data_IF_849888632353
#
_entry.id   IF_849888632353
#
_cell.length_a   1.000
_cell.length_b   1.000
_cell.length_c   1.000
_cell.angle_alpha   90.00
_cell.angle_beta   90.00
_cell.angle_gamma   90.00
#
_symmetry.space_group_name_H-M   'P 1'
#
loop_
_entity.id
_entity.type
_entity.pdbx_description
1 polymer ?
#
# COMPACT_ATOMS: atom_id res chain seq x y z
N UNK A 1 37.14 12.28 8.08
CA UNK A 1 36.70 13.30 7.71
C UNK A 1 35.21 13.83 8.03
N UNK A 2 34.54 12.97 7.44
CA UNK A 2 33.14 13.25 7.78
C UNK A 2 33.01 13.42 9.01
N UNK A 3 33.59 13.39 10.70
CA UNK A 3 33.31 13.53 12.12
C UNK A 3 33.81 15.79 11.61
N UNK A 4 34.81 15.89 10.95
CA UNK A 4 34.71 16.98 10.65
C UNK A 4 33.55 18.14 10.19
N UNK A 5 32.79 17.51 8.86
CA UNK A 5 31.88 17.68 8.29
C UNK A 5 30.77 17.63 9.47
N UNK A 6 30.41 17.07 10.08
CA UNK A 6 29.57 16.66 11.03
C UNK A 6 29.69 17.79 12.25
N UNK A 7 30.30 18.10 12.50
CA UNK A 7 30.96 19.66 13.32
C UNK A 7 30.45 20.83 12.69
N UNK A 8 30.93 20.92 11.45
CA UNK A 8 30.98 22.23 10.58
C UNK A 8 29.01 22.36 10.22
N UNK A 9 28.36 21.58 10.29
CA UNK A 9 27.10 21.35 10.45
C UNK A 9 26.34 21.83 11.48
N UNK A 10 26.68 21.31 12.80
CA UNK A 10 26.21 21.54 13.84
C UNK A 10 26.91 22.90 14.11
N UNK A 11 28.07 23.58 13.87
CA UNK A 11 27.80 24.74 14.23
C UNK A 11 27.55 25.66 13.62
N UNK A 12 27.16 25.57 11.95
CA UNK A 12 26.06 26.45 11.40
C UNK A 12 24.56 26.35 12.13
N UNK A 13 23.86 25.38 12.50
CA UNK A 13 23.13 25.07 13.08
C UNK A 13 22.58 25.98 13.92
N UNK A 14 23.61 25.84 15.25
CA UNK A 14 24.01 26.98 16.40
C UNK A 14 23.92 28.26 16.02
N UNK A 15 24.76 28.41 15.25
CA UNK A 15 25.11 29.75 14.63
C UNK A 15 23.26 30.59 13.87
N UNK A 16 22.73 29.84 13.33
CA UNK A 16 21.52 30.13 12.49
C UNK A 16 22.20 30.62 11.53
N UNK A 17 22.83 29.80 10.96
CA UNK A 17 23.89 30.51 9.75
C UNK A 17 23.68 29.52 8.58
N UNK A 18 23.61 29.69 7.48
CA UNK A 18 23.47 28.92 6.06
C UNK A 18 24.94 27.86 6.21
N UNK A 19 25.11 26.46 5.84
CA UNK A 19 26.09 26.29 6.02
C UNK A 19 26.87 26.26 4.88
N UNK A 20 28.15 26.65 4.63
CA UNK A 20 28.44 26.93 3.88
C UNK A 20 29.84 25.69 3.42
N UNK A 21 29.52 25.15 2.15
CA UNK A 21 29.77 24.00 1.66
C UNK A 21 31.34 24.36 0.87
N UNK A 22 31.84 25.34 0.90
CA UNK A 22 33.16 25.87 -0.08
C UNK A 22 34.16 25.67 1.65
N UNK A 23 33.48 26.07 2.35
CA UNK A 23 34.08 26.41 3.95
C UNK A 23 34.42 24.95 4.82
N UNK A 24 33.17 23.86 4.47
CA UNK A 24 32.63 23.13 5.51
C UNK A 24 32.96 21.82 5.15
N UNK A 25 33.12 21.45 3.29
CA UNK A 25 33.69 20.22 2.82
C UNK A 25 35.20 20.23 2.99
N UNK A 26 35.83 19.05 2.74
CA UNK A 26 37.27 18.86 2.12
C UNK A 26 37.22 19.55 0.69
N UNK A 27 38.31 20.00 -0.10
CA UNK A 27 37.84 20.42 -0.97
C UNK A 27 38.32 19.63 -2.27
N UNK A 28 38.88 18.26 -1.92
CA UNK A 28 39.15 17.15 -2.50
C UNK A 28 38.89 15.59 -1.73
N UNK A 29 38.09 14.64 -1.93
CA UNK A 29 37.93 13.51 -1.27
C UNK A 29 37.90 12.20 -2.01
N UNK A 30 37.66 11.06 -2.01
CA UNK A 30 37.66 9.57 -2.57
C UNK A 30 36.20 8.86 -1.79
N UNK A 31 35.84 8.13 -2.40
CA UNK A 31 34.61 7.34 -2.45
C UNK A 31 35.24 6.13 -1.08
N UNK A 32 36.05 5.72 -0.88
CA UNK A 32 37.22 4.70 0.22
C UNK A 32 37.11 5.76 1.24
N UNK A 33 37.57 6.78 1.15
CA UNK A 33 37.83 7.95 2.72
C UNK A 33 36.56 7.85 3.39
N UNK A 34 35.39 8.14 2.26
CA UNK A 34 33.74 8.49 3.18
C UNK A 34 33.21 6.91 3.50
N UNK A 35 33.60 6.07 3.12
CA UNK A 35 33.44 4.25 3.35
C UNK A 35 34.27 3.94 4.66
N UNK A 36 35.20 4.43 4.72
CA UNK A 36 35.91 4.26 6.31
C UNK A 36 35.97 5.13 7.19
N UNK A 37 35.53 6.55 6.71
CA UNK A 37 35.21 7.37 7.81
C UNK A 37 33.84 6.42 8.32
N UNK A 38 32.89 6.44 7.76
CA UNK A 38 31.48 5.95 8.29
C UNK A 38 31.43 4.74 8.77
N UNK A 39 32.28 3.89 8.94
CA UNK A 39 32.75 2.62 9.35
C UNK A 39 33.57 2.90 10.75
N UNK A 40 34.50 3.95 10.66
CA UNK A 40 35.31 4.26 12.24
C UNK A 40 34.06 4.86 13.11
N UNK A 41 32.41 5.62 12.28
CA UNK A 41 31.96 6.60 13.47
C UNK A 41 31.12 5.83 14.36
N UNK A 42 32.24 5.23 15.39
CA UNK A 42 31.36 4.87 16.69
C UNK A 42 31.31 5.93 17.58
N UNK A 43 31.22 6.99 17.18
CA UNK A 43 31.62 8.22 18.12
C UNK A 43 30.18 9.68 17.51
N UNK A 44 29.76 9.58 16.45
CA UNK A 44 28.96 10.33 15.98
C UNK A 44 27.41 9.88 16.10
N UNK A 45 26.26 10.66 16.17
CA UNK A 45 24.70 10.37 15.94
C UNK A 45 24.67 9.84 14.82
N UNK A 46 23.81 8.78 14.48
CA UNK A 46 23.97 8.09 13.02
C UNK A 46 22.84 9.17 12.17
N UNK A 47 21.93 10.21 12.41
CA UNK A 47 21.53 11.01 11.83
C UNK A 47 22.53 11.88 11.43
N UNK A 48 23.21 12.40 12.04
CA UNK A 48 24.17 13.36 11.44
C UNK A 48 25.29 13.11 10.41
N UNK A 49 26.03 11.57 10.60
CA UNK A 49 26.88 11.01 9.58
C UNK A 49 26.01 10.20 8.62
N UNK A 50 24.35 10.42 8.31
CA UNK A 50 23.95 10.14 7.11
C UNK A 50 23.86 11.22 6.55
N UNK A 51 23.38 12.45 7.14
CA UNK A 51 23.36 14.02 6.58
C UNK A 51 24.57 14.81 6.10
N UNK A 52 25.91 14.35 6.65
CA UNK A 52 27.32 14.44 6.40
C UNK A 52 27.48 13.77 5.00
N UNK A 53 27.15 12.61 5.21
CA UNK A 53 27.31 11.34 3.96
C UNK A 53 26.59 11.77 2.68
N UNK A 54 25.49 12.19 2.80
CA UNK A 54 24.63 12.53 1.68
C UNK A 54 24.82 14.14 1.03
N UNK A 55 25.23 14.98 1.71
CA UNK A 55 25.72 16.66 1.73
C UNK A 55 27.61 16.04 1.05
N UNK A 56 28.60 15.14 0.85
CA UNK A 56 29.45 14.86 0.49
C UNK A 56 29.31 13.86 -1.12
N UNK A 57 28.33 13.21 -1.02
CA UNK A 57 27.76 12.78 -2.28
C UNK A 57 27.31 12.82 -3.15
N UNK A 58 26.40 14.51 -3.02
CA UNK A 58 26.26 15.50 -4.12
C UNK A 58 26.83 16.28 -4.55
N UNK A 59 27.87 16.55 -4.02
CA UNK A 59 29.13 17.85 -4.17
C UNK A 59 30.08 16.52 -5.28
N UNK A 60 29.98 16.37 -6.20
CA UNK A 60 30.44 15.28 -7.20
C UNK A 60 31.39 15.92 -7.67
N UNK A 61 32.08 17.03 -8.22
CA UNK A 61 32.93 17.66 -8.53
C UNK A 61 34.42 17.60 -7.29
N UNK A 62 33.93 17.00 -6.41
CA UNK A 62 34.93 17.00 -5.43
C UNK A 62 35.32 15.95 -5.49
N UNK A 63 34.95 14.86 -5.64
CA UNK A 63 34.91 13.32 -5.42
C UNK A 63 36.14 12.91 -6.81
N UNK A 64 36.72 12.44 -6.28
CA UNK A 64 38.13 12.15 -7.59
C UNK A 64 37.84 10.38 -7.53
N UNK A 65 37.60 10.47 -8.81
CA UNK A 65 37.43 9.15 -9.35
C UNK A 65 39.31 7.94 -9.34
N UNK A 66 38.61 6.53 -8.67
CA UNK A 66 39.34 5.77 -7.91
C UNK A 66 39.22 4.23 -8.75
N UNK A 67 39.83 3.51 -9.07
CA UNK A 67 39.77 2.51 -9.44
C UNK A 67 38.74 1.30 -8.15
N UNK A 68 38.86 1.28 -7.42
CA UNK A 68 38.14 0.82 -6.52
C UNK A 68 36.65 1.36 -5.77
N UNK A 69 36.52 2.95 -6.71
CA UNK A 69 34.74 3.24 -6.57
C UNK A 69 33.62 2.28 -6.50
N UNK A 70 33.68 1.33 -7.30
CA UNK A 70 32.58 0.08 -7.14
C UNK A 70 32.74 -0.80 -5.73
N UNK A 71 33.63 -0.68 -5.02
CA UNK A 71 33.75 -1.19 -3.94
C UNK A 71 33.62 -0.31 -3.02
N UNK A 72 33.52 0.67 -2.79
CA UNK A 72 33.04 1.76 -2.05
C UNK A 72 31.48 2.03 -1.96
N UNK A 73 30.95 1.91 -3.48
CA UNK A 73 29.49 1.69 -3.47
C UNK A 73 28.65 0.92 -2.65
N UNK A 74 29.42 -0.03 -3.22
CA UNK A 74 28.68 -1.55 -2.60
C UNK A 74 28.79 -1.37 -1.11
N UNK A 75 29.89 -1.14 -0.65
CA UNK A 75 30.22 -1.00 1.17
C UNK A 75 28.97 -0.19 1.83
N UNK A 76 29.12 1.32 1.18
CA UNK A 76 28.24 2.42 1.45
C UNK A 76 27.03 1.82 1.43
N UNK A 77 26.21 1.15 0.46
CA UNK A 77 25.19 0.79 0.09
C UNK A 77 24.56 -0.42 1.05
N UNK A 78 25.47 -1.06 1.80
CA UNK A 78 25.41 -2.32 2.46
C UNK A 78 25.40 -2.05 3.75
N UNK A 79 26.00 -0.50 4.15
CA UNK A 79 26.09 0.12 5.57
C UNK A 79 24.61 0.58 5.75
N UNK A 80 24.23 1.67 4.13
CA UNK A 80 22.67 1.98 4.70
C UNK A 80 21.79 1.74 4.50
N UNK A 81 21.62 0.36 4.30
CA UNK A 81 20.45 -0.86 3.52
C UNK A 81 20.55 -1.27 4.84
N UNK A 82 21.45 -1.43 5.76
CA UNK A 82 21.84 -2.50 7.26
C UNK A 82 20.91 -0.78 8.28
N UNK A 83 20.78 0.38 7.69
CA UNK A 83 20.18 1.01 8.86
C UNK A 83 18.59 1.25 8.39
N UNK A 84 17.95 0.86 7.54
CA UNK A 84 16.88 0.59 6.99
C UNK A 84 16.68 -0.91 7.70
N UNK A 85 17.29 -1.82 8.14
CA UNK A 85 16.65 -3.16 8.39
C UNK A 85 17.04 -3.45 10.19
N UNK A 86 16.63 -3.88 10.81
CA UNK A 86 16.88 -4.04 11.84
C UNK A 86 17.48 -5.67 11.84
N UNK A 87 18.82 -5.72 12.95
CA UNK A 87 19.68 -7.02 13.16
C UNK A 87 18.65 -7.84 13.89
N UNK A 88 17.21 -7.08 14.51
CA UNK A 88 16.75 -7.82 15.59
C UNK A 88 15.39 -8.43 15.67
N UNK A 89 14.97 -8.91 14.31
CA UNK A 89 13.95 -9.54 13.52
C UNK A 89 12.49 -9.12 13.11
N UNK A 90 12.61 -7.69 13.37
CA UNK A 90 12.17 -6.71 12.72
C UNK A 90 12.54 -5.88 11.82
N UNK A 91 11.76 -6.02 10.67
CA UNK A 91 12.52 -5.83 9.33
C UNK A 91 12.85 -4.22 9.13
N UNK A 92 12.36 -3.40 9.79
CA UNK A 92 12.27 -1.86 9.42
C UNK A 92 12.60 -1.60 10.49
N UNK A 93 13.72 -0.20 10.32
CA UNK A 93 14.00 1.09 11.44
C UNK A 93 12.80 1.94 11.17
N UNK A 94 12.25 2.34 12.47
CA UNK A 94 11.21 2.88 12.96
C UNK A 94 11.10 4.53 12.94
N UNK A 95 12.78 4.87 13.11
CA UNK A 95 12.93 6.37 13.68
C UNK A 95 13.23 6.40 11.96
N UNK A 96 11.51 7.26 11.56
CA UNK A 96 11.35 8.11 10.13
C UNK A 96 12.52 9.04 9.76
N UNK A 97 13.00 9.91 10.52
CA UNK A 97 14.30 10.46 10.11
C UNK A 97 15.11 9.96 9.79
N UNK A 98 15.74 8.96 10.61
CA UNK A 98 17.02 8.21 9.90
C UNK A 98 16.65 7.53 8.88
N UNK A 99 15.71 6.66 8.75
CA UNK A 99 14.96 6.27 7.47
C UNK A 99 14.99 7.02 5.85
N UNK A 100 14.63 8.05 6.63
CA UNK A 100 14.63 9.31 5.64
C UNK A 100 15.94 9.79 4.87
N UNK A 101 17.02 10.02 5.93
CA UNK A 101 18.44 10.35 5.50
C UNK A 101 18.92 8.94 5.11
N UNK A 102 18.75 7.46 5.62
CA UNK A 102 19.56 6.55 5.37
C UNK A 102 18.85 6.21 3.36
N UNK A 103 17.66 6.81 2.92
CA UNK A 103 16.77 6.24 1.65
C UNK A 103 17.38 7.52 0.73
N UNK A 104 18.11 8.77 1.32
CA UNK A 104 18.34 10.12 0.68
C UNK A 104 19.99 9.50 0.36
N UNK A 105 20.42 8.93 0.78
CA UNK A 105 21.99 8.46 0.37
C UNK A 105 21.65 7.34 -0.22
N UNK A 106 20.74 6.45 -0.07
CA UNK A 106 20.16 5.36 -1.71
C UNK A 106 20.30 5.74 -2.70
N UNK A 107 19.37 6.86 -2.59
CA UNK A 107 18.99 7.65 -3.90
C UNK A 107 20.29 8.16 -4.52
N UNK A 108 20.97 8.78 -4.08
CA UNK A 108 22.67 9.17 -4.37
C UNK A 108 22.90 8.41 -5.45
N UNK A 109 23.29 7.50 -4.33
CA UNK A 109 24.15 5.79 -5.15
C UNK A 109 23.46 5.34 -6.25
N UNK A 110 22.27 5.02 -6.58
CA UNK A 110 21.43 4.77 -7.26
C UNK A 110 21.50 5.46 -8.51
N UNK A 111 21.18 6.97 -8.75
CA UNK A 111 20.49 7.81 -9.52
C UNK A 111 22.34 8.95 -9.96
N UNK A 112 22.88 8.87 -8.91
CA UNK A 112 24.36 9.38 -8.97
C UNK A 112 25.60 8.58 -9.43
N UNK A 113 25.55 7.71 -9.13
CA UNK A 113 26.58 6.34 -9.33
C UNK A 113 25.98 5.27 -9.85
N UNK A 114 25.15 4.80 -10.22
CA UNK A 114 24.62 4.07 -10.83
C UNK A 114 24.49 2.31 -10.23
N UNK A 115 24.16 2.43 -8.91
CA UNK A 115 24.53 1.37 -8.15
C UNK A 115 23.21 0.59 -7.99
N UNK A 116 23.39 -0.70 -8.80
CA UNK A 116 22.43 -1.70 -8.92
C UNK A 116 22.32 -2.33 -7.24
N UNK A 117 20.66 -2.19 -6.98
CA UNK A 117 20.49 -3.08 -5.78
C UNK A 117 19.81 -4.71 -6.00
N UNK A 118 19.79 -5.66 -5.07
CA UNK A 118 19.11 -6.92 -5.62
C UNK A 118 17.98 -6.54 -4.72
N UNK A 119 17.32 -8.01 -4.96
CA UNK A 119 15.55 -8.13 -5.02
C UNK A 119 15.45 -7.40 -3.30
N UNK A 120 16.19 -7.87 -2.63
CA UNK A 120 15.91 -8.05 -0.95
C UNK A 120 15.91 -6.84 -0.83
N UNK A 121 17.19 -6.00 -1.24
CA UNK A 121 17.01 -4.47 -0.57
C UNK A 121 16.10 -3.53 -1.21
N UNK A 122 15.60 -4.13 -2.49
CA UNK A 122 14.24 -3.46 -3.10
C UNK A 122 13.04 -3.68 -2.97
N UNK A 123 12.89 -5.04 -1.85
CA UNK A 123 11.75 -4.90 -1.14
C UNK A 123 11.96 -3.97 0.34
N UNK A 124 12.79 -3.95 0.66
CA UNK A 124 13.09 -3.06 1.86
C UNK A 124 13.03 -1.59 1.61
N UNK A 125 13.36 -1.27 0.72
CA UNK A 125 12.87 0.35 0.10
C UNK A 125 11.35 0.25 -0.33
N UNK A 126 10.89 -0.41 -1.01
CA UNK A 126 9.35 -0.99 -1.21
C UNK A 126 8.24 -0.91 0.18
N UNK A 127 9.21 -1.06 1.39
CA UNK A 127 8.18 -0.90 2.71
C UNK A 127 8.67 0.48 2.66
N UNK A 128 9.02 1.53 2.36
CA UNK A 128 8.91 2.58 2.36
C UNK A 128 8.18 3.84 1.85
N UNK A 129 7.15 2.99 0.68
CA UNK A 129 6.52 3.61 -0.63
C UNK A 129 5.28 4.26 0.15
N UNK A 130 4.77 4.55 1.36
CA UNK A 130 3.60 4.94 1.62
C UNK A 130 3.58 5.86 2.88
N UNK A 131 3.73 7.49 2.69
CA UNK A 131 4.14 8.27 4.14
C UNK A 131 3.08 8.56 5.43
N UNK A 132 1.49 7.32 4.91
CA UNK A 132 0.97 7.23 6.07
C UNK A 132 1.40 6.18 6.93
N UNK A 133 2.05 5.38 6.76
CA UNK A 133 2.88 4.42 7.86
C UNK A 133 3.45 5.29 8.79
N UNK A 134 3.74 4.86 10.33
CA UNK A 134 3.81 5.58 11.26
C UNK A 134 6.24 5.95 11.03
N UNK A 135 6.66 5.04 10.27
CA UNK A 135 7.97 4.78 10.17
C UNK A 135 8.82 5.55 8.23
N UNK A 136 7.71 6.10 8.17
CA UNK A 136 7.79 6.95 6.71
C UNK A 136 7.51 8.38 6.72
N UNK A 137 8.46 9.01 6.40
CA UNK A 137 8.16 10.11 6.00
C UNK A 137 7.74 10.76 4.62
N UNK A 138 7.37 11.78 4.03
CA UNK A 138 6.92 12.47 2.71
C UNK A 138 7.81 12.07 1.89
N UNK A 139 9.49 12.61 2.31
CA UNK A 139 10.47 12.56 1.40
C UNK A 139 10.92 10.96 1.58
N UNK A 140 10.45 10.29 2.34
CA UNK A 140 11.25 9.06 2.51
C UNK A 140 10.68 8.03 1.34
N UNK A 141 9.18 8.31 1.05
CA UNK A 141 8.24 7.43 0.71
C UNK A 141 8.58 8.33 -1.32
N UNK A 142 9.15 9.82 -1.36
CA UNK A 142 9.64 10.45 -2.20
C UNK A 142 11.34 9.46 -2.96
N UNK A 143 12.05 9.20 -2.24
CA UNK A 143 13.23 8.73 -2.19
C UNK A 143 13.41 7.50 -2.87
N UNK A 144 12.26 6.55 -1.80
CA UNK A 144 12.02 5.02 -2.29
C UNK A 144 11.34 5.02 -3.34
N UNK A 145 10.19 5.82 -4.64
CA UNK A 145 9.78 5.09 -5.30
C UNK A 145 10.62 5.78 -6.53
N UNK A 146 11.18 6.92 -6.05
CA UNK A 146 12.59 6.96 -7.42
C UNK A 146 13.39 6.17 -7.53
N UNK A 147 14.34 5.70 -6.65
CA UNK A 147 15.10 4.28 -6.48
C UNK A 147 14.39 3.07 -6.89
N UNK A 148 12.69 3.00 -6.67
CA UNK A 148 12.35 1.79 -7.31
C UNK A 148 12.51 1.98 -8.81
N UNK A 149 11.97 3.12 -9.06
CA UNK A 149 11.32 3.66 -10.65
C UNK A 149 12.93 3.63 -11.61
N UNK A 150 13.75 3.71 -10.70
CA UNK A 150 15.28 3.81 -11.64
C UNK A 150 16.17 2.56 -11.49
N UNK A 151 15.83 1.76 -10.76
CA UNK A 151 16.32 0.02 -10.32
C UNK A 151 15.83 -0.51 -11.81
N UNK A 152 14.71 -0.69 -12.02
CA UNK A 152 13.99 -1.69 -13.18
C UNK A 152 13.79 -0.99 -14.56
N UNK A 153 13.68 -1.87 -15.51
CA UNK A 153 12.87 -1.71 -16.62
C UNK A 153 11.15 -2.39 -16.34
N UNK A 154 10.94 -2.55 -17.31
CA UNK A 154 9.57 -3.18 -17.66
C UNK A 154 9.12 -4.07 -17.10
N UNK A 155 10.61 -5.11 -17.87
CA UNK A 155 10.30 -6.57 -18.01
C UNK A 155 10.68 -6.88 -16.39
N UNK A 156 12.03 -6.48 -16.00
CA UNK A 156 12.85 -6.54 -14.50
C UNK A 156 11.94 -6.27 -13.55
N UNK A 157 11.01 -5.21 -13.76
CA UNK A 157 9.65 -5.12 -12.43
C UNK A 157 8.89 -5.99 -12.74
N UNK A 158 8.12 -6.84 -13.94
CA UNK A 158 7.24 -7.60 -14.43
C UNK A 158 7.70 -9.43 -13.11
N UNK A 159 9.18 -9.45 -13.41
CA UNK A 159 10.07 -10.59 -13.07
C UNK A 159 10.13 -10.25 -11.34
N UNK A 160 10.11 -9.24 -11.25
CA UNK A 160 10.46 -8.89 -9.47
C UNK A 160 9.31 -8.85 -8.91
N UNK A 161 8.26 -8.27 -9.56
CA UNK A 161 7.03 -8.20 -8.61
C UNK A 161 6.18 -9.92 -8.58
N UNK A 162 6.56 -10.39 -9.53
CA UNK A 162 6.03 -11.72 -9.33
C UNK A 162 6.82 -12.80 -8.76
N UNK A 163 7.93 -12.82 -9.08
CA UNK A 163 9.10 -13.73 -8.33
C UNK A 163 9.96 -13.55 -7.02
N UNK A 164 10.24 -12.43 -6.84
CA UNK A 164 10.62 -11.45 -5.55
C UNK A 164 9.35 -11.04 -4.49
N UNK A 165 9.06 -10.41 -4.88
CA UNK A 165 7.76 -9.98 -4.02
C UNK A 165 6.58 -11.07 -3.80
N UNK A 166 5.83 -11.82 -4.98
CA UNK A 166 4.22 -11.80 -4.39
C UNK A 166 4.72 -13.53 -4.35
N UNK A 167 5.90 -14.40 -5.15
CA UNK A 167 6.46 -15.33 -4.75
C UNK A 167 7.10 -15.48 -3.44
N UNK A 168 8.01 -15.37 -3.22
CA UNK A 168 9.72 -15.42 -2.33
C UNK A 168 9.21 -14.50 -0.83
N UNK A 169 8.22 -13.31 -1.24
CA UNK A 169 8.18 -12.73 0.05
C UNK A 169 6.59 -12.66 0.60
N UNK A 170 5.72 -11.91 -0.08
CA UNK A 170 4.49 -11.71 0.46
C UNK A 170 4.21 -13.45 0.65
N UNK A 171 3.38 -14.41 -0.07
CA UNK A 171 3.09 -16.00 -0.21
C UNK A 171 3.32 -16.41 0.84
N UNK A 172 4.50 -16.37 1.84
CA UNK A 172 4.99 -17.09 3.26
C UNK A 172 4.07 -16.25 4.05
N UNK A 173 4.20 -14.76 3.66
CA UNK A 173 3.49 -14.64 5.14
C UNK A 173 2.15 -14.72 5.39
N UNK A 174 1.04 -14.66 4.04
CA UNK A 174 -0.28 -14.85 4.26
C UNK A 174 -0.20 -16.31 3.85
N UNK A 175 0.36 -17.23 3.45
CA UNK A 175 -0.04 -18.59 3.90
C UNK A 175 -0.81 -19.29 4.39
N UNK A 176 -0.79 -19.13 5.85
CA UNK A 176 -1.49 -19.08 6.77
C UNK A 176 -2.99 -18.33 6.99
N UNK A 177 -3.37 -17.65 6.25
CA UNK A 177 -4.53 -16.53 6.42
C UNK A 177 -5.61 -16.34 5.22
N UNK A 178 -5.25 -18.00 4.52
CA UNK A 178 -6.17 -18.23 3.23
C UNK A 178 -7.56 -18.43 3.65
N UNK A 179 -8.52 -17.57 2.84
CA UNK A 179 -9.92 -17.48 3.11
C UNK A 179 -10.22 -18.89 2.50
N UNK A 180 -11.43 -19.78 3.24
CA UNK A 180 -12.00 -21.06 2.68
C UNK A 180 -12.75 -20.36 1.28
N UNK A 181 -13.21 -19.45 1.07
CA UNK A 181 -14.05 -18.92 -0.35
C UNK A 181 -12.60 -19.13 -1.34
N UNK A 182 -11.63 -19.62 -1.60
CA UNK A 182 -10.71 -19.69 -2.26
C UNK A 182 -10.61 -21.30 -2.06
N UNK A 183 -9.88 -21.83 -3.32
CA UNK A 183 -8.92 -23.12 -4.03
C UNK A 183 -7.32 -22.61 -3.96
N UNK A 184 -6.44 -23.65 -3.77
CA UNK A 184 -4.91 -23.47 -3.58
C UNK A 184 -4.76 -22.65 -5.02
N UNK A 185 -5.43 -22.24 -6.33
CA UNK A 185 -4.95 -22.25 -7.14
C UNK A 185 -5.77 -20.22 -7.34
N UNK A 186 -6.42 -19.85 -5.62
CA UNK A 186 -6.77 -18.48 -6.17
C UNK A 186 -8.52 -18.91 -6.48
N UNK A 187 -8.78 -19.37 -7.59
CA UNK A 187 -10.19 -19.53 -7.54
C UNK A 187 -11.43 -19.81 -6.98
N UNK A 188 -12.29 -19.53 -7.15
CA UNK A 188 -13.59 -19.27 -6.13
C UNK A 188 -13.71 -21.18 -5.46
N UNK A 189 -14.03 -21.68 -4.56
CA UNK A 189 -14.35 -22.79 -4.33
C UNK A 189 -15.65 -22.85 -4.22
N UNK A 190 -15.66 -24.11 -4.87
CA UNK A 190 -16.90 -24.31 -5.13
C UNK A 190 -17.90 -25.54 -4.02
N UNK A 191 -17.05 -26.07 -2.96
CA UNK A 191 -17.49 -26.70 -1.61
C UNK A 191 -17.48 -25.48 -0.25
N UNK A 192 -16.89 -24.58 -0.57
CA UNK A 192 -17.02 -23.40 0.66
C UNK A 192 -18.40 -23.33 1.35
N UNK A 193 -17.96 -23.91 3.01
CA UNK A 193 -19.30 -23.77 3.32
C UNK A 193 -19.32 -22.10 4.27
N UNK A 194 -20.30 -21.34 3.27
CA UNK A 194 -20.58 -20.39 3.91
C UNK A 194 -21.04 -19.85 4.83
N UNK A 195 -21.68 -20.93 5.36
CA UNK A 195 -21.88 -20.93 7.23
C UNK A 195 -20.67 -20.57 8.16
N UNK A 196 -19.61 -20.85 8.06
CA UNK A 196 -18.09 -20.27 8.93
C UNK A 196 -17.51 -19.46 9.17
N UNK A 197 -17.87 -18.41 7.83
CA UNK A 197 -16.58 -17.41 7.68
C UNK A 197 -17.33 -15.91 8.15
N UNK A 198 -18.47 -16.31 8.66
CA UNK A 198 -19.12 -15.06 9.49
C UNK A 198 -18.90 -14.94 10.96
N UNK A 199 -18.46 -15.70 11.89
CA UNK A 199 -18.10 -15.98 13.15
C UNK A 199 -16.79 -16.60 13.91
N UNK A 200 -16.41 -17.55 13.22
CA UNK A 200 -15.44 -18.55 13.07
C UNK A 200 -13.84 -18.12 13.08
N UNK A 201 -13.69 -17.74 12.43
CA UNK A 201 -12.25 -17.09 12.04
C UNK A 201 -11.74 -16.36 13.37
N UNK A 202 -12.09 -16.44 14.96
CA UNK A 202 -12.00 -16.02 15.79
C UNK A 202 -11.53 -17.26 16.41
N UNK A 203 -11.41 -18.51 16.11
CA UNK A 203 -11.10 -20.12 16.54
C UNK A 203 -9.95 -20.99 16.64
N UNK A 204 -9.42 -20.26 14.94
CA UNK A 204 -8.16 -20.82 14.35
C UNK A 204 -7.01 -20.29 15.49
N UNK A 205 -6.86 -20.88 16.46
CA UNK A 205 -5.77 -20.76 17.31
C UNK A 205 -4.68 -19.57 16.93
N UNK A 206 -4.87 -18.59 18.11
CA UNK A 206 -3.77 -17.28 18.36
C UNK A 206 -2.69 -18.18 18.54
N UNK A 207 -2.00 -18.36 17.46
CA UNK A 207 -0.84 -18.15 17.61
C UNK A 207 -0.20 -17.00 16.74
N UNK A 208 1.01 -16.78 17.46
CA UNK A 208 1.63 -15.28 16.95
C UNK A 208 1.66 -15.00 15.39
N UNK A 209 2.08 -16.29 14.83
CA UNK A 209 2.87 -16.87 13.81
C UNK A 209 1.56 -16.46 12.75
N UNK A 210 0.87 -16.92 12.86
CA UNK A 210 -0.55 -16.82 11.90
C UNK A 210 -0.97 -15.28 11.04
N UNK A 211 -0.52 -14.03 11.89
CA UNK A 211 -0.49 -12.93 11.87
C UNK A 211 0.95 -12.36 11.56
N UNK A 212 1.93 -13.12 10.95
CA UNK A 212 2.88 -12.12 11.11
C UNK A 212 2.94 -10.81 10.68
N UNK A 213 2.35 -10.13 9.19
CA UNK A 213 1.83 -9.59 8.58
C UNK A 213 0.89 -8.08 9.64
N UNK A 214 0.76 -8.50 10.90
CA UNK A 214 0.31 -7.35 11.70
C UNK A 214 1.21 -7.01 12.72
N UNK A 215 1.82 -7.83 12.99
CA UNK A 215 2.83 -7.89 14.15
C UNK A 215 4.33 -7.32 13.64
N UNK A 216 4.91 -8.26 13.09
CA UNK A 216 6.54 -8.34 12.92
C UNK A 216 6.99 -8.00 11.52
N UNK A 217 6.22 -8.09 10.53
CA UNK A 217 6.02 -7.78 9.33
C UNK A 217 5.00 -7.13 8.56
N UNK A 218 4.76 -5.98 9.50
CA UNK A 218 3.63 -4.79 9.29
C UNK A 218 3.96 -4.25 7.63
N UNK A 219 5.13 -4.03 7.28
CA UNK A 219 5.37 -3.07 5.85
C UNK A 219 5.14 -3.71 5.07
N UNK A 220 5.07 -5.35 5.17
CA UNK A 220 4.76 -6.60 3.54
C UNK A 220 3.20 -6.00 3.00
N UNK A 221 2.04 -5.49 4.04
CA UNK A 221 0.94 -4.80 2.99
C UNK A 221 1.41 -3.48 2.39
N UNK A 222 2.68 -2.61 3.04
CA UNK A 222 2.90 -1.41 2.33
C UNK A 222 3.59 -1.87 0.60
N UNK A 223 4.48 -2.75 1.12
CA UNK A 223 5.18 -3.57 -0.12
C UNK A 223 4.49 -4.44 -0.99
N UNK A 224 3.03 -4.92 -0.43
CA UNK A 224 2.24 -5.43 -1.44
C UNK A 224 1.37 -4.36 -2.42
N UNK A 225 0.88 -3.30 -1.53
CA UNK A 225 0.09 -1.76 -2.09
C UNK A 225 1.31 -1.21 -2.79
N UNK A 226 2.30 -1.48 -2.92
CA UNK A 226 3.25 -0.83 -4.24
C UNK A 226 2.87 -2.49 -4.99
N UNK A 227 3.07 -2.76 -5.27
CA UNK A 227 2.96 -4.22 -5.98
C UNK A 227 1.39 -3.61 -6.78
N UNK A 228 0.47 -3.69 -6.23
CA UNK A 228 -0.65 -3.37 -6.81
C UNK A 228 -0.36 -2.21 -7.61
N UNK A 229 0.09 -1.16 -6.94
CA UNK A 229 0.30 -0.26 -7.52
C UNK A 229 1.21 0.01 -9.41
N UNK A 230 1.61 -0.51 -8.89
CA UNK A 230 2.97 -0.75 -10.04
C UNK A 230 2.48 -1.89 -10.98
N UNK A 231 1.63 -3.07 -10.58
CA UNK A 231 1.56 -3.74 -11.54
C UNK A 231 0.81 -3.13 -12.84
N UNK A 232 0.56 -3.98 -14.32
CA UNK A 232 -0.36 -3.48 -14.94
C UNK A 232 -1.33 -4.62 -15.85
N UNK A 233 -2.25 -4.71 -16.57
CA UNK A 233 -3.24 -5.70 -16.90
C UNK A 233 -3.02 -7.08 -17.37
N UNK A 234 -1.60 -7.36 -17.68
CA UNK A 234 -0.94 -7.98 -18.42
C UNK A 234 -0.43 -9.25 -16.95
N UNK A 235 0.57 -8.32 -15.90
CA UNK A 235 0.79 -8.84 -14.88
C UNK A 235 -0.57 -9.56 -13.64
N UNK A 236 -1.57 -8.12 -14.01
CA UNK A 236 -2.67 -8.80 -13.06
C UNK A 236 -3.18 -10.08 -13.60
N UNK A 237 -3.44 -9.90 -14.98
CA UNK A 237 -4.57 -10.84 -15.68
C UNK A 237 -3.52 -12.48 -15.51
N UNK A 238 -2.22 -12.35 -15.46
CA UNK A 238 -0.92 -13.48 -14.96
C UNK A 238 -0.87 -14.15 -13.94
N UNK A 239 -0.99 -13.39 -12.91
CA UNK A 239 -0.76 -13.45 -11.47
C UNK A 239 -1.53 -13.22 -10.40
N UNK A 240 -3.05 -12.77 -10.51
CA UNK A 240 -4.00 -12.73 -10.08
C UNK A 240 -4.36 -13.53 -8.78
N UNK A 241 -4.14 -15.03 -8.69
CA UNK A 241 -4.00 -15.98 -7.66
C UNK A 241 -3.29 -15.89 -6.68
N UNK A 242 -2.09 -15.12 -6.79
CA UNK A 242 -0.91 -14.41 -5.71
C UNK A 242 -1.80 -13.02 -4.54
N UNK A 243 -2.56 -12.08 -5.77
CA UNK A 243 -3.01 -11.17 -5.02
C UNK A 243 -4.30 -11.40 -4.40
N UNK A 244 -5.10 -12.34 -4.99
CA UNK A 244 -6.27 -12.75 -4.40
C UNK A 244 -6.21 -13.10 -3.07
N UNK A 245 -5.54 -14.09 -2.42
CA UNK A 245 -5.44 -14.30 -0.65
C UNK A 245 -5.02 -13.17 0.12
N UNK A 246 -4.03 -11.95 -0.55
CA UNK A 246 -3.66 -11.09 0.55
C UNK A 246 -4.75 -10.01 0.86
N UNK A 247 -5.56 -9.93 -0.54
CA UNK A 247 -6.88 -8.94 -0.98
C UNK A 247 -7.76 -9.14 0.11
N UNK A 248 -7.92 -10.81 0.21
CA UNK A 248 -9.44 -11.21 0.78
C UNK A 248 -8.93 -10.77 2.09
N UNK A 249 -7.43 -11.66 3.04
CA UNK A 249 -6.88 -11.22 4.19
C UNK A 249 -7.13 -9.72 4.76
N UNK A 250 -6.79 -9.01 3.90
CA UNK A 250 -7.18 -7.67 4.14
C UNK A 250 -8.45 -7.13 4.29
N UNK A 251 -9.30 -7.38 3.16
CA UNK A 251 -11.31 -7.01 3.26
C UNK A 251 -11.51 -7.70 4.43
N UNK A 252 -11.14 -9.12 4.94
CA UNK A 252 -12.02 -9.62 5.76
C UNK A 252 -11.47 -9.78 7.05
N UNK A 253 -10.32 -8.54 7.34
CA UNK A 253 -9.92 -7.92 8.93
C UNK A 253 -10.89 -7.70 9.62
N UNK A 254 -11.16 -7.82 11.07
CA UNK A 254 -11.84 -7.26 11.89
C UNK A 254 -11.43 -5.58 11.99
N UNK A 255 -10.03 -5.65 11.85
CA UNK A 255 -9.10 -4.28 12.21
C UNK A 255 -9.33 -3.07 11.14
N UNK A 256 -10.37 -2.30 11.54
CA UNK A 256 -10.74 -1.09 10.75
C UNK A 256 -9.79 -0.40 9.60
N UNK A 257 -8.20 -1.01 10.20
CA UNK A 257 -7.26 -0.08 9.60
C UNK A 257 -6.83 -1.01 8.28
N UNK A 258 -6.73 -2.18 8.69
CA UNK A 258 -6.22 -3.29 7.46
C UNK A 258 -7.71 -2.99 6.82
N UNK A 259 -8.64 -3.06 6.85
CA UNK A 259 -9.88 -3.24 6.03
C UNK A 259 -9.92 -2.13 5.16
N UNK A 260 -9.95 -0.97 5.60
CA UNK A 260 -9.36 0.46 5.02
C UNK A 260 -8.78 0.31 3.92
N UNK A 261 -7.34 -0.21 4.21
CA UNK A 261 -6.12 -0.56 3.23
C UNK A 261 -6.37 -1.34 2.18
N UNK A 262 -7.48 -2.33 2.80
CA UNK A 262 -8.28 -3.37 1.83
C UNK A 262 -8.66 -2.86 0.85
N UNK A 263 -9.70 -1.98 1.33
CA UNK A 263 -10.33 -1.64 0.34
C UNK A 263 -9.27 -0.10 -1.02
N UNK A 264 -8.88 0.42 -0.31
CA UNK A 264 -7.43 0.65 -1.14
C UNK A 264 -6.93 0.21 -1.93
N UNK A 265 -6.63 -1.20 -1.86
CA UNK A 265 -5.44 -1.76 -2.52
C UNK A 265 -6.47 -2.45 -3.25
N UNK A 266 -7.94 -3.07 -3.55
CA UNK A 266 -8.48 -3.64 -4.27
C UNK A 266 -8.76 -2.49 -5.20
N UNK A 267 -9.27 -1.23 -4.71
CA UNK A 267 -9.71 -0.40 -5.85
C UNK A 267 -8.48 -0.11 -6.99
N UNK A 268 -7.34 -0.18 -6.60
CA UNK A 268 -6.60 -0.09 -7.42
C UNK A 268 -6.34 -1.16 -8.14
N UNK A 269 -5.99 -2.56 -7.71
CA UNK A 269 -6.01 -3.86 -8.57
C UNK A 269 -7.40 -4.15 -9.59
N UNK A 270 -8.28 -4.49 -9.20
CA UNK A 270 -9.41 -3.38 -10.11
C UNK A 270 -9.29 -2.60 -11.41
N UNK A 271 -8.88 -1.53 -10.96
CA UNK A 271 -8.52 -0.89 -12.16
C UNK A 271 -7.60 -1.06 -13.26
N UNK A 272 -6.86 -2.33 -13.12
CA UNK A 272 -5.72 -3.07 -14.12
C UNK A 272 -6.64 -4.60 -14.12
N UNK A 273 -7.44 -5.34 -13.48
CA UNK A 273 -7.38 -6.40 -13.45
C UNK A 273 -8.32 -6.57 -14.80
N UNK A 274 -8.20 -7.86 -16.13
CA UNK A 274 -9.00 -7.97 -17.05
C UNK A 274 -10.45 -8.57 -16.67
N UNK A 275 -11.35 -7.77 -17.22
CA UNK A 275 -12.53 -8.26 -17.19
C UNK A 275 -13.05 -9.40 -16.87
N UNK A 276 -12.12 -10.44 -18.12
CA UNK A 276 -12.53 -11.69 -18.69
C UNK A 276 -12.15 -12.71 -17.39
N UNK A 277 -10.79 -11.92 -16.38
CA UNK A 277 -10.40 -12.93 -15.15
C UNK A 277 -11.75 -12.66 -13.89
N UNK A 278 -12.23 -11.75 -13.89
CA UNK A 278 -13.06 -11.54 -13.15
C UNK A 278 -14.18 -12.08 -13.27
N UNK A 279 -14.75 -12.14 -14.36
CA UNK A 279 -15.73 -13.38 -14.84
C UNK A 279 -15.62 -14.55 -14.81
N UNK A 280 -14.45 -15.42 -15.39
CA UNK A 280 -14.52 -16.64 -15.69
C UNK A 280 -13.53 -17.27 -14.40
N UNK A 281 -12.87 -17.02 -13.71
CA UNK A 281 -12.25 -17.33 -12.30
C UNK A 281 -13.08 -17.32 -11.32
N UNK A 282 -14.32 -16.74 -11.07
CA UNK A 282 -15.34 -16.26 -10.04
C UNK A 282 -15.18 -15.10 -9.00
N UNK A 283 -13.51 -14.53 -9.37
CA UNK A 283 -12.94 -13.55 -8.80
C UNK A 283 -13.96 -12.86 -8.25
N UNK A 284 -14.79 -11.68 -9.08
CA UNK A 284 -15.40 -11.05 -8.69
C UNK A 284 -16.90 -11.30 -7.75
N UNK A 285 -17.25 -12.38 -7.75
CA UNK A 285 -18.24 -12.58 -6.98
C UNK A 285 -17.71 -12.78 -5.17
N UNK A 286 -16.03 -13.66 -5.24
CA UNK A 286 -15.34 -13.45 -3.95
C UNK A 286 -15.42 -11.84 -3.86
N UNK A 287 -15.30 -10.84 -4.58
CA UNK A 287 -14.66 -9.64 -3.94
C UNK A 287 -16.51 -9.01 -3.66
N UNK A 288 -17.07 -9.30 -4.02
CA UNK A 288 -18.84 -9.13 -3.88
C UNK A 288 -18.32 -9.41 -1.91
N UNK A 289 -18.31 -10.94 -1.81
CA UNK A 289 -18.71 -11.79 -0.62
C UNK A 289 -18.05 -10.95 0.07
N UNK A 290 -17.13 -10.31 0.22
CA UNK A 290 -15.90 -9.58 0.59
C UNK A 290 -16.58 -8.09 1.26
N UNK A 291 -16.96 -7.73 -0.01
CA UNK A 291 -16.82 -6.27 0.24
C UNK A 291 -18.30 -5.54 0.71
N UNK A 292 -19.53 -6.25 0.15
CA UNK A 292 -21.00 -6.44 0.56
C UNK A 292 -20.59 -6.25 2.41
N UNK A 293 -20.08 -7.27 3.12
CA UNK A 293 -20.12 -7.00 4.41
C UNK A 293 -19.52 -5.84 5.27
N UNK A 294 -18.57 -5.25 4.27
CA UNK A 294 -17.91 -4.10 4.65
C UNK A 294 -19.41 -2.52 4.94
N UNK A 295 -20.13 -2.77 4.51
CA UNK A 295 -21.01 -1.75 3.88
C UNK A 295 -22.25 -2.31 5.54
N UNK A 296 -22.17 -3.11 6.49
CA UNK A 296 -22.40 -3.37 7.95
C UNK A 296 -21.78 -2.41 8.35
N UNK A 297 -20.92 -1.81 8.49
CA UNK A 297 -19.70 -1.32 9.45
C UNK A 297 -20.43 0.22 9.87
N UNK A 298 -21.21 -0.01 10.52
CA UNK A 298 -22.37 1.44 10.51
C UNK A 298 -22.24 2.03 12.30
N UNK A 299 -22.36 2.95 12.78
CA UNK A 299 -22.14 3.54 14.11
C UNK A 299 -22.58 2.54 14.68
N UNK A 300 -23.53 2.05 15.15
CA UNK A 300 -24.58 0.96 15.82
C UNK A 300 -23.23 0.04 16.60
N UNK A 301 -22.46 -0.35 15.79
CA UNK A 301 -21.35 -1.33 16.04
C UNK A 301 -19.92 -0.99 15.80
N UNK A 302 -20.01 0.06 15.03
CA UNK A 302 -18.20 0.58 14.75
C UNK A 302 -18.45 1.66 14.54
N UNK A 303 -17.31 2.46 15.23
CA UNK A 303 -17.67 3.79 15.92
C UNK A 303 -17.39 4.60 14.39
N UNK A 304 -18.39 6.10 14.52
CA UNK A 304 -19.18 6.72 13.40
C UNK A 304 -17.72 7.19 12.49
N UNK A 305 -16.88 7.59 12.64
CA UNK A 305 -15.44 8.43 12.58
C UNK A 305 -14.62 6.49 11.74
N UNK A 306 -14.66 5.47 12.34
CA UNK A 306 -14.29 4.55 11.56
C UNK A 306 -15.24 3.82 10.28
N UNK A 307 -16.64 4.00 10.68
CA UNK A 307 -18.09 3.99 9.61
C UNK A 307 -17.70 4.72 8.82
N UNK A 308 -16.94 6.24 8.51
CA UNK A 308 -17.19 6.78 7.75
C UNK A 308 -15.62 6.53 6.61
N UNK A 309 -14.72 5.57 7.49
CA UNK A 309 -13.16 5.21 6.79
C UNK A 309 -13.95 3.83 5.95
N UNK A 310 -14.67 2.80 6.41
CA UNK A 310 -14.59 2.11 6.00
C UNK A 310 -16.15 2.24 4.47
N UNK A 311 -17.47 2.83 4.81
CA UNK A 311 -18.44 2.96 3.79
C UNK A 311 -18.32 3.38 2.05
N UNK A 312 -17.96 4.80 2.52
CA UNK A 312 -17.30 5.64 1.43
C UNK A 312 -16.35 4.37 0.47
N UNK A 313 -15.22 4.37 0.81
CA UNK A 313 -14.44 3.04 -0.01
C UNK A 313 -15.03 2.10 -0.63
N UNK A 314 -15.72 1.28 0.73
CA UNK A 314 -16.65 0.14 0.45
C UNK A 314 -17.74 0.19 -0.88
N UNK A 315 -18.52 1.49 -0.87
CA UNK A 315 -19.16 1.55 -2.01
C UNK A 315 -18.61 2.44 -3.57
N UNK A 316 -17.71 2.68 -3.06
CA UNK A 316 -16.69 3.37 -4.07
C UNK A 316 -16.00 1.50 -4.85
N UNK A 317 -15.94 0.77 -4.25
CA UNK A 317 -15.10 -0.12 -4.61
C UNK A 317 -16.51 -1.27 -5.56
N UNK A 318 -17.48 -1.41 -4.84
CA UNK A 318 -18.83 -1.78 -5.27
C UNK A 318 -19.07 -1.26 -6.84
N UNK A 319 -19.38 -0.36 -6.51
CA UNK A 319 -19.60 0.50 -7.97
C UNK A 319 -18.45 0.13 -9.22
N UNK A 320 -17.13 0.29 -8.69
CA UNK A 320 -16.04 -0.36 -9.50
C UNK A 320 -15.30 -1.49 -9.88
N UNK A 321 -15.73 -2.45 -9.30
CA UNK A 321 -16.45 -3.48 -9.84
C UNK A 321 -17.35 -4.18 -10.68
N UNK A 322 -18.67 -3.35 -10.53
CA UNK A 322 -19.37 -3.67 -11.18
C UNK A 322 -19.05 -3.13 -12.60
N UNK A 323 -18.50 -2.08 -12.81
CA UNK A 323 -18.02 -1.32 -13.89
C UNK A 323 -17.26 -2.12 -14.64
N UNK A 324 -16.10 -2.47 -13.91
CA UNK A 324 -14.69 -3.53 -14.56
C UNK A 324 -15.55 -4.88 -14.73
N UNK A 325 -16.00 -5.64 -14.13
CA UNK A 325 -16.86 -7.00 -14.24
C UNK A 325 -17.47 -7.21 -15.22
N UNK A 326 -18.21 -5.64 -15.73
CA UNK A 326 -19.40 -5.96 -16.89
C UNK A 326 -19.36 -4.82 -17.40
N UNK A 327 -18.08 -4.26 -18.65
CA UNK A 327 -17.82 -3.09 -19.55
C UNK A 327 -18.38 -3.46 -20.99
N UNK A 328 -19.25 -4.45 -20.77
CA UNK A 328 -19.84 -4.54 -22.37
C UNK A 328 -21.86 -4.49 -21.81
N UNK A 329 -21.89 -3.77 -23.66
CA UNK A 329 -23.56 -3.51 -22.95
C UNK A 329 -24.33 -4.49 -23.09
N UNK A 330 -24.04 -5.59 -23.42
CA UNK A 330 -24.48 -6.67 -22.82
C UNK A 330 -24.96 -7.62 -21.50
N UNK A 331 -23.68 -7.00 -21.02
CA UNK A 331 -23.66 -7.48 -19.22
C UNK A 331 -24.48 -6.54 -18.55
N UNK A 332 -25.16 -5.53 -19.33
CA UNK A 332 -25.40 -4.18 -17.97
C UNK A 332 -26.55 -4.71 -17.82
N UNK A 333 -27.33 -5.86 -17.81
CA UNK A 333 -28.59 -5.99 -16.99
C UNK A 333 -27.63 -7.00 -15.51
N UNK A 334 -26.94 -7.33 -15.85
CA UNK A 334 -25.74 -8.02 -14.39
C UNK A 334 -24.86 -6.62 -13.91
N UNK A 335 -24.93 -5.60 -14.47
CA UNK A 335 -24.13 -4.73 -13.70
C UNK A 335 -25.23 -4.15 -12.99
N UNK A 336 -26.57 -3.80 -13.65
CA UNK A 336 -27.40 -2.80 -12.82
C UNK A 336 -27.86 -3.85 -12.03
N UNK A 337 -27.90 -4.89 -11.93
CA UNK A 337 -28.64 -5.87 -10.55
C UNK A 337 -27.89 -6.07 -9.35
N UNK A 338 -26.23 -5.62 -9.77
CA UNK A 338 -25.43 -5.59 -8.71
C UNK A 338 -25.13 -4.00 -8.09
N UNK A 339 -25.65 -3.06 -8.73
CA UNK A 339 -25.94 -1.88 -8.08
C UNK A 339 -27.69 -1.66 -7.61
N UNK A 340 -28.15 -2.29 -8.10
CA UNK A 340 -29.64 -2.07 -7.33
C UNK A 340 -29.59 -2.78 -6.26
N UNK A 341 -28.96 -4.20 -6.03
CA UNK A 341 -28.87 -4.84 -4.68
C UNK A 341 -27.93 -4.03 -3.66
N UNK A 342 -26.96 -2.91 -4.60
CA UNK A 342 -25.58 -2.22 -3.25
C UNK A 342 -27.04 -1.11 -3.09
N UNK A 343 -27.92 -0.77 -3.52
CA UNK A 343 -29.38 0.31 -3.10
C UNK A 343 -29.85 -0.49 -2.27
N UNK A 344 -29.96 -1.98 -1.85
CA UNK A 344 -30.90 -2.29 -1.16
C UNK A 344 -30.43 -2.99 -0.15
N UNK A 345 -28.78 -3.26 -0.16
CA UNK A 345 -28.47 -4.08 0.68
C UNK A 345 -27.70 -3.17 1.25
N UNK A 346 -26.92 -1.97 0.86
CA UNK A 346 -26.58 -0.96 1.24
C UNK A 346 -26.99 0.01 2.04
N UNK A 347 -27.25 0.68 1.48
CA UNK A 347 -27.93 2.12 1.03
C UNK A 347 -29.16 2.09 2.10
N UNK A 348 -30.24 1.31 1.81
CA UNK A 348 -31.54 1.06 2.73
C UNK A 348 -31.11 0.81 4.05
N UNK A 349 -30.67 -0.49 4.54
CA UNK A 349 -29.93 -0.88 6.17
C UNK A 349 -29.00 0.43 6.52
N UNK A 350 -28.22 0.85 6.00
CA UNK A 350 -27.48 2.10 6.31
C UNK A 350 -28.22 3.54 6.90
N UNK A 351 -29.24 3.81 5.84
CA UNK A 351 -30.10 4.97 6.16
C UNK A 351 -30.97 4.19 7.58
N UNK A 352 -31.14 3.25 7.38
CA UNK A 352 -32.46 2.83 8.91
C UNK A 352 -31.90 2.65 10.19
N UNK A 353 -30.39 2.39 10.24
CA UNK A 353 -29.90 1.70 11.30
C UNK A 353 -28.66 3.33 11.81
N UNK A 354 -28.52 4.14 10.80
CA UNK A 354 -27.72 5.65 10.82
C UNK A 354 -28.46 6.84 10.51
N UNK A 355 -30.11 7.04 10.36
CA UNK A 355 -30.19 7.87 10.50
C UNK A 355 -30.34 9.11 10.86
N UNK A 356 -29.99 9.06 12.55
CA UNK A 356 -29.71 10.10 13.95
C UNK A 356 -27.66 10.65 13.28
N UNK A 357 -27.02 10.14 12.43
CA UNK A 357 -26.06 10.23 12.13
C UNK A 357 -25.51 11.27 10.83
N UNK A 358 -25.38 12.63 11.03
CA UNK A 358 -26.06 13.15 10.10
C UNK A 358 -24.24 12.61 8.69
N UNK A 359 -23.44 12.89 9.18
CA UNK A 359 -22.25 12.89 8.15
C UNK A 359 -22.61 11.29 7.73
N UNK A 360 -22.90 10.76 8.28
CA UNK A 360 -23.63 8.61 7.75
C UNK A 360 -24.47 9.40 6.93
N UNK A 361 -25.47 9.72 6.71
CA UNK A 361 -26.47 10.45 6.16
C UNK A 361 -26.28 10.67 5.03
N UNK A 362 -25.37 11.93 4.84
CA UNK A 362 -24.83 12.34 3.86
C UNK A 362 -23.67 12.14 2.91
N UNK A 363 -23.39 11.12 3.90
CA UNK A 363 -22.06 10.34 2.82
C UNK A 363 -23.27 9.25 2.00
N UNK A 364 -24.31 8.30 2.56
CA UNK A 364 -25.27 8.02 2.06
C UNK A 364 -26.26 8.33 0.41
N UNK A 365 -26.33 9.47 1.05
CA UNK A 365 -26.96 10.21 0.02
C UNK A 365 -26.11 11.01 -1.49
N UNK A 366 -24.59 10.95 -1.02
CA UNK A 366 -23.43 11.16 -2.28
C UNK A 366 -23.41 9.73 -2.89
N UNK A 367 -23.35 8.89 -2.28
CA UNK A 367 -23.14 7.27 -3.00
C UNK A 367 -24.51 6.67 -3.54
N UNK A 368 -25.93 7.05 -3.39
CA UNK A 368 -26.79 7.19 -3.44
C UNK A 368 -26.48 7.48 -5.25
N UNK A 369 -26.29 8.95 -4.88
CA UNK A 369 -26.65 9.76 -6.49
C UNK A 369 -25.48 9.22 -7.24
N UNK A 370 -24.03 8.96 -7.02
CA UNK A 370 -22.94 8.06 -8.00
C UNK A 370 -23.69 6.82 -8.30
N UNK A 371 -24.65 5.63 -7.74
CA UNK A 371 -25.37 4.26 -7.93
C UNK A 371 -26.61 5.23 -8.77
N UNK A 372 -27.10 5.91 -8.66
CA UNK A 372 -28.25 6.28 -9.81
C UNK A 372 -27.73 7.00 -11.03
N UNK A 373 -26.72 7.12 -11.08
CA UNK A 373 -25.89 8.00 -12.40
C UNK A 373 -25.02 6.97 -12.89
N UNK A 374 -24.84 6.13 -12.62
CA UNK A 374 -24.03 4.64 -12.74
C UNK A 374 -25.50 3.58 -13.82
N UNK A 375 -26.68 3.52 -12.47
CA UNK A 375 -27.95 2.97 -13.59
C UNK A 375 -28.79 4.10 -15.10
N UNK A 376 -28.19 4.92 -14.76
CA UNK A 376 -28.89 5.38 -15.72
C UNK A 376 -30.47 5.86 -15.76
N UNK A 377 -31.13 6.03 -17.18
CA UNK A 377 -32.54 5.84 -16.89
C UNK A 377 -33.12 4.68 -16.46
N UNK A 378 -32.61 3.33 -16.11
CA UNK A 378 -32.79 2.14 -15.52
C UNK A 378 -33.52 2.63 -14.01
N UNK A 379 -32.73 3.68 -13.35
CA UNK A 379 -32.93 3.71 -12.05
C UNK A 379 -34.37 3.70 -12.00
N UNK A 380 -34.80 4.46 -12.98
CA UNK A 380 -36.34 4.66 -12.51
C UNK A 380 -37.15 3.55 -12.48
N UNK A 381 -36.76 2.86 -13.77
CA UNK A 381 -38.03 1.18 -13.46
C UNK A 381 -37.84 0.76 -12.00
N UNK A 382 -36.23 0.19 -11.86
CA UNK A 382 -36.20 -0.26 -10.81
C UNK A 382 -36.18 -0.24 -9.33
N UNK A 383 -36.02 1.39 -9.44
CA UNK A 383 -36.23 2.14 -8.12
C UNK A 383 -37.64 2.12 -8.03
N UNK A 384 -38.81 2.27 -8.88
CA UNK A 384 -39.92 2.09 -8.78
C UNK A 384 -40.75 0.95 -7.87
N UNK A 385 -39.90 -0.62 -8.65
CA UNK A 385 -40.41 -1.55 -8.02
C UNK A 385 -39.91 -1.74 -6.86
N UNK A 386 -39.13 -0.86 -5.98
CA UNK A 386 -38.67 -0.74 -4.57
C UNK A 386 -39.39 0.45 -4.02
N UNK A 387 -40.50 0.55 -3.32
CA UNK A 387 -41.45 1.84 -2.80
C UNK A 387 -40.59 2.34 -1.43
N UNK A 388 -39.52 1.34 -1.06
CA UNK A 388 -38.72 1.72 0.24
C UNK A 388 -37.46 2.36 -0.15
N UNK A 389 -37.07 1.75 -1.04
CA UNK A 389 -35.73 2.48 -2.01
C UNK A 389 -35.92 3.86 -2.51
N UNK A 390 -37.59 3.93 -2.94
CA UNK A 390 -37.74 5.08 -3.84
C UNK A 390 -37.66 6.42 -2.64
N UNK A 391 -38.31 6.18 -1.47
CA UNK A 391 -39.05 6.82 -0.24
C UNK A 391 -37.72 7.42 0.56
N UNK A 392 -36.79 6.68 0.44
CA UNK A 392 -35.49 6.86 1.05
C UNK A 392 -34.21 7.68 0.70
N UNK A 393 -34.19 7.29 -0.85
CA UNK A 393 -33.99 8.04 -1.55
C UNK A 393 -34.65 9.32 -2.15
N UNK A 394 -35.25 9.39 -2.14
CA UNK A 394 -35.97 11.01 -2.16
C UNK A 394 -35.78 11.67 -0.90
N UNK A 395 -35.84 10.97 0.11
CA UNK A 395 -35.42 11.64 1.05
C UNK A 395 -33.87 12.21 1.34
N UNK A 396 -32.84 11.09 1.34
CA UNK A 396 -31.33 11.37 0.77
C UNK A 396 -31.13 12.74 -0.13
N UNK A 397 -32.16 13.03 -1.38
CA UNK A 397 -31.61 13.92 -2.60
C UNK A 397 -32.02 14.88 -1.88
N UNK A 398 -33.21 14.77 -0.73
CA UNK A 398 -33.52 16.57 0.01
C UNK A 398 -32.76 17.38 1.02
N UNK A 399 -31.55 15.99 0.92
CA UNK A 399 -30.74 16.44 2.13
C UNK A 399 -29.36 17.16 1.49
N UNK A 400 -28.95 16.83 0.08
CA UNK A 400 -27.91 17.10 -0.92
C UNK A 400 -28.43 17.93 -1.21
#
# INVERSE_FOLDING_TARGET
>A
MLSGVVKAMQQADLGSVEFNVDRGLPERYTLADLTQDFLEGNILPQLDALSALSLCLRNTERIDQESQDQASIQHLSSQTLGLLSHSSGSLLNIDPASAEQALDVLKILVLGFSLVLGDQNLIVVAAYTDCREAWTTVNAELYAREILGHSMDSDQKHAFINSAVLERFIRPIFSRTCSSRITSTGRKAHFADDSQDGFASNVISVTDDARLWKTTQTHAVTVFSWAVEQCDDALAGKSWPMFTPVLLALLDDPDTKFKAKGLSVLSDFLAKCPAKVLVETGLGSIFEQSLFPCLLSLPTLTPEKESLQLLGPAYSAIIQLAKMQFPEAKARDKKNKLLTRLLREGILPGYWQSSEYVEIVELLARQTISIVNELGFFATTHLKAIPQVFSVITQLLTFA
#
